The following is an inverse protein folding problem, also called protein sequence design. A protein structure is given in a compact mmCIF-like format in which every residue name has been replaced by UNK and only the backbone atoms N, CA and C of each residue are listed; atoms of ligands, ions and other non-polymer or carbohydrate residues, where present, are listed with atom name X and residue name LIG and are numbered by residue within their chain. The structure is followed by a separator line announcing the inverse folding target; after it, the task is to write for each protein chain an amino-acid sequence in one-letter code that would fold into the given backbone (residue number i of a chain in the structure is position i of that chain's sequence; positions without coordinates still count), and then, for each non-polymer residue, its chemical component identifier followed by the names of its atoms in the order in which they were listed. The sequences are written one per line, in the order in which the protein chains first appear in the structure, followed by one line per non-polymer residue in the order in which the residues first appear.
data_IF_622236419614
#
_entry.id   IF_622236419614
#
_cell.length_a   1.000
_cell.length_b   1.000
_cell.length_c   1.000
_cell.angle_alpha   90.00
_cell.angle_beta   90.00
_cell.angle_gamma   90.00
#
_symmetry.space_group_name_H-M   'P 1'
#
loop_
_entity.id
_entity.type
_entity.pdbx_description
1 polymer ?
#
# COMPACT_ATOMS: atom_id res chain seq x y z
N UNK A 1 -46.74 -27.91 -32.00
CA UNK A 1 -48.06 -28.39 -31.05
C UNK A 1 -47.42 -27.42 -30.25
N UNK A 2 -48.08 -26.41 -29.75
CA UNK A 2 -48.99 -26.31 -28.64
C UNK A 2 -48.06 -25.76 -27.27
N UNK A 3 -47.52 -24.48 -26.97
CA UNK A 3 -48.46 -23.16 -26.61
C UNK A 3 -49.40 -23.46 -25.16
N UNK A 4 -48.92 -23.16 -23.98
CA UNK A 4 -49.91 -22.34 -22.92
C UNK A 4 -49.15 -21.75 -22.09
N UNK A 5 -48.64 -20.34 -21.77
CA UNK A 5 -49.32 -19.31 -20.79
C UNK A 5 -49.57 -19.80 -19.11
N UNK A 6 -48.87 -18.83 -18.48
CA UNK A 6 -49.11 -17.38 -18.39
C UNK A 6 -48.74 -16.68 -17.34
N UNK A 7 -48.08 -15.41 -17.21
CA UNK A 7 -48.53 -14.01 -17.33
C UNK A 7 -48.96 -13.60 -15.65
N UNK A 8 -48.12 -12.82 -15.19
CA UNK A 8 -48.68 -11.04 -14.84
C UNK A 8 -47.79 -10.28 -14.40
N UNK A 9 -48.31 -9.64 -15.06
CA UNK A 9 -48.77 -8.03 -14.80
C UNK A 9 -46.90 -7.08 -14.73
N UNK A 10 -46.82 -5.78 -15.58
CA UNK A 10 -46.52 -4.55 -15.45
C UNK A 10 -47.15 -3.53 -14.45
N UNK A 11 -46.87 -2.37 -14.15
CA UNK A 11 -47.09 -0.88 -14.69
C UNK A 11 -46.12 -0.02 -12.82
N UNK A 12 -45.54 0.87 -13.12
CA UNK A 12 -45.53 1.61 -13.91
C UNK A 12 -46.66 3.35 -13.24
N UNK A 13 -45.79 4.08 -13.24
CA UNK A 13 -46.32 5.56 -12.94
C UNK A 13 -46.35 6.23 -11.19
N UNK A 14 -45.49 7.30 -11.40
CA UNK A 14 -45.53 8.63 -11.76
C UNK A 14 -45.51 10.08 -11.01
N UNK A 15 -44.89 10.93 -11.23
CA UNK A 15 -45.48 12.49 -10.91
C UNK A 15 -45.76 13.03 -9.59
N UNK A 16 -45.44 13.77 -9.03
CA UNK A 16 -45.22 14.90 -8.11
C UNK A 16 -44.25 15.48 -7.35
N UNK A 17 -44.04 17.06 -8.23
CA UNK A 17 -43.82 18.26 -7.87
C UNK A 17 -44.61 19.02 -7.06
N UNK A 18 -44.49 19.85 -6.22
CA UNK A 18 -45.44 20.33 -5.50
C UNK A 18 -44.41 21.58 -4.53
N UNK A 19 -44.56 22.97 -5.04
CA UNK A 19 -43.96 23.76 -4.48
C UNK A 19 -44.83 24.80 -3.03
N UNK A 20 -44.37 25.70 -2.48
CA UNK A 20 -45.46 26.36 -1.61
C UNK A 20 -44.61 27.83 -1.50
N UNK A 21 -44.95 28.47 -1.45
CA UNK A 21 -43.87 29.97 -0.70
C UNK A 21 -45.07 30.89 -0.38
N UNK A 22 -44.68 31.99 0.59
CA UNK A 22 -45.12 33.15 1.12
C UNK A 22 -45.25 33.17 2.71
N UNK A 23 -45.26 34.30 3.48
CA UNK A 23 -44.43 35.64 3.11
C UNK A 23 -44.63 36.05 4.55
N UNK A 24 -43.63 37.45 4.87
CA UNK A 24 -43.37 37.80 5.68
C UNK A 24 -44.09 38.02 7.82
N UNK A 25 -43.99 39.25 8.58
CA UNK A 25 -42.94 40.03 8.10
C UNK A 25 -41.94 40.40 9.32
N UNK A 26 -41.10 41.35 8.98
CA UNK A 26 -40.02 41.80 10.14
C UNK A 26 -40.31 42.62 10.93
N UNK A 27 -40.56 43.14 12.22
CA UNK A 27 -39.60 43.72 13.14
C UNK A 27 -38.80 44.10 13.87
N UNK A 28 -37.64 45.01 13.47
CA UNK A 28 -36.80 45.18 14.44
C UNK A 28 -37.52 46.39 15.68
N UNK A 29 -36.69 46.82 16.27
CA UNK A 29 -35.93 48.12 16.41
C UNK A 29 -34.26 47.89 17.11
N UNK A 30 -33.58 49.02 16.30
CA UNK A 30 -32.23 50.10 16.66
C UNK A 30 -32.21 50.33 17.99
N UNK A 31 -30.82 50.48 18.19
CA UNK A 31 -30.72 51.80 18.90
C UNK A 31 -28.99 52.08 19.90
N UNK A 32 -28.19 51.97 18.99
CA UNK A 32 -26.83 53.21 19.06
C UNK A 32 -26.11 52.84 20.72
N UNK A 33 -24.82 52.53 20.56
CA UNK A 33 -23.59 53.63 20.87
C UNK A 33 -22.27 52.86 21.06
N UNK A 34 -21.74 53.18 20.00
CA UNK A 34 -20.04 54.00 21.13
C UNK A 34 -19.05 52.59 21.44
N UNK A 35 -18.16 52.19 20.67
CA UNK A 35 -16.24 51.89 20.94
C UNK A 35 -16.53 52.68 22.48
N UNK A 36 -15.25 51.93 23.48
CA UNK A 36 -14.15 51.30 22.97
C UNK A 36 -13.40 50.10 23.43
N UNK A 37 -12.96 49.44 22.79
CA UNK A 37 -11.46 48.17 23.15
C UNK A 37 -11.26 48.30 24.65
N UNK A 38 -11.23 47.67 25.18
CA UNK A 38 -10.13 47.72 26.40
C UNK A 38 -9.64 46.20 26.72
N UNK A 39 -8.10 46.28 26.21
CA UNK A 39 -7.66 45.16 25.80
C UNK A 39 -7.05 43.60 27.06
N UNK A 40 -8.07 42.91 26.86
CA UNK A 40 -7.14 41.73 27.45
C UNK A 40 -6.39 40.89 26.63
N UNK A 41 -4.75 41.24 27.18
CA UNK A 41 -3.97 40.22 26.31
C UNK A 41 -4.09 38.81 26.88
N UNK A 42 -5.05 37.98 25.43
CA UNK A 42 -5.25 37.14 25.28
C UNK A 42 -3.37 36.22 25.05
N UNK A 43 -3.03 35.95 25.41
CA UNK A 43 -1.34 35.03 24.14
C UNK A 43 -2.73 33.98 22.99
N UNK A 44 -2.70 34.36 21.85
CA UNK A 44 -2.69 34.00 20.95
C UNK A 44 -1.60 33.27 20.64
N UNK A 45 -0.98 32.14 21.08
CA UNK A 45 -0.15 31.47 20.65
C UNK A 45 -0.33 30.74 19.40
N UNK A 46 0.03 31.47 18.20
CA UNK A 46 -1.08 30.82 16.84
C UNK A 46 0.09 29.75 16.65
N UNK A 47 -0.24 28.60 16.47
CA UNK A 47 0.16 27.51 16.29
C UNK A 47 1.02 27.59 15.25
N UNK A 48 2.33 26.86 15.03
CA UNK A 48 2.66 26.21 13.56
C UNK A 48 1.98 24.30 13.70
N UNK A 49 1.25 24.28 13.66
CA UNK A 49 0.62 22.68 13.32
C UNK A 49 1.40 22.29 12.22
N UNK A 50 2.57 22.22 12.16
CA UNK A 50 3.79 21.81 11.27
C UNK A 50 3.68 20.27 11.47
N UNK A 51 2.71 19.63 10.66
CA UNK A 51 2.51 18.00 9.92
C UNK A 51 4.15 17.78 9.99
N UNK A 52 5.37 17.73 10.87
CA UNK A 52 6.50 16.74 10.70
C UNK A 52 6.00 15.76 10.10
N UNK A 53 6.02 15.22 8.77
CA UNK A 53 5.25 14.10 7.90
C UNK A 53 6.59 13.41 8.68
N UNK A 54 5.86 12.22 9.84
CA UNK A 54 7.13 11.45 9.97
C UNK A 54 7.66 10.38 9.12
N UNK A 55 7.72 10.32 8.37
CA UNK A 55 8.10 9.47 6.80
C UNK A 55 9.59 9.64 6.50
N UNK A 56 9.99 8.10 6.67
CA UNK A 56 11.50 7.37 6.20
C UNK A 56 10.94 7.18 4.04
N UNK A 57 11.82 7.81 3.38
CA UNK A 57 12.22 7.62 1.83
C UNK A 57 12.87 6.26 2.35
N UNK A 58 12.50 5.05 1.27
CA UNK A 58 13.80 3.88 1.11
C UNK A 58 13.28 3.55 -0.19
N UNK A 59 14.52 3.48 -0.66
CA UNK A 59 15.15 2.97 -2.37
C UNK A 59 15.48 1.24 -1.90
N UNK A 60 14.80 0.64 -2.87
CA UNK A 60 14.61 -0.65 -3.16
C UNK A 60 15.43 -1.21 -4.68
N UNK A 61 15.47 -2.60 -4.38
CA UNK A 61 16.02 -2.96 -5.49
C UNK A 61 15.59 -2.73 -6.93
N UNK A 62 16.13 -2.87 -7.39
CA UNK A 62 15.46 -2.81 -9.01
C UNK A 62 15.25 -1.19 -9.46
N UNK A 63 15.89 -0.53 -9.05
CA UNK A 63 15.34 1.13 -9.11
C UNK A 63 14.08 1.69 -8.57
N UNK A 64 13.59 0.89 -7.53
CA UNK A 64 12.10 1.26 -7.04
C UNK A 64 12.13 1.89 -5.97
N UNK A 65 11.16 2.92 -5.51
CA UNK A 65 11.43 3.16 -3.86
C UNK A 65 9.94 3.17 -3.41
N UNK A 66 9.39 3.43 -2.01
CA UNK A 66 8.66 3.68 -1.19
C UNK A 66 9.22 4.52 -0.03
N UNK A 67 8.06 5.19 0.24
CA UNK A 67 8.00 6.34 1.54
C UNK A 67 7.07 5.46 2.21
N UNK A 68 7.76 5.53 3.70
CA UNK A 68 7.04 4.54 4.85
C UNK A 68 6.27 5.56 6.21
N UNK A 69 5.32 5.62 6.70
CA UNK A 69 4.99 6.60 8.00
C UNK A 69 5.50 5.58 8.90
N UNK A 70 6.00 6.30 9.69
CA UNK A 70 6.84 5.97 10.92
C UNK A 70 5.82 6.45 12.08
N UNK A 71 5.60 5.44 13.08
CA UNK A 71 4.83 5.19 14.29
C UNK A 71 6.18 5.21 15.45
N UNK A 72 5.84 5.59 16.85
CA UNK A 72 6.63 5.32 17.98
C UNK A 72 6.02 3.68 18.39
N UNK A 73 7.46 3.16 19.02
CA UNK A 73 7.20 1.94 18.92
C UNK A 73 7.61 0.66 17.58
N UNK A 74 7.82 1.59 16.43
CA UNK A 74 8.02 0.41 15.00
C UNK A 74 9.93 0.22 14.78
N UNK A 75 9.96 -1.10 14.79
CA UNK A 75 11.11 -1.53 14.68
C UNK A 75 11.59 -1.20 12.88
N UNK A 76 12.65 -0.89 12.29
CA UNK A 76 12.85 -0.70 11.06
C UNK A 76 12.33 -1.73 10.39
N UNK A 77 12.32 -3.48 10.83
CA UNK A 77 11.63 -4.55 10.09
C UNK A 77 10.33 -3.79 10.02
N UNK A 78 9.50 -3.49 10.58
CA UNK A 78 8.13 -3.63 10.97
C UNK A 78 7.65 -2.29 9.85
N UNK A 79 8.25 -1.41 10.03
CA UNK A 79 8.35 -0.50 8.46
C UNK A 79 8.49 -0.64 7.46
N UNK A 80 9.26 -2.03 7.27
CA UNK A 80 9.85 -2.66 5.85
C UNK A 80 8.82 -3.61 5.42
N UNK A 81 8.55 -4.40 6.33
CA UNK A 81 8.20 -5.60 5.86
C UNK A 81 7.25 -5.88 5.21
N UNK A 82 6.41 -5.45 5.02
CA UNK A 82 5.35 -5.25 3.79
C UNK A 82 5.54 -4.49 2.65
N UNK A 83 6.68 -3.66 2.64
CA UNK A 83 7.10 -3.12 1.24
C UNK A 83 7.61 -4.00 0.86
N UNK A 84 8.92 -4.81 1.57
CA UNK A 84 9.46 -5.80 0.64
C UNK A 84 8.70 -7.25 0.59
N UNK A 85 7.68 -7.82 1.36
CA UNK A 85 6.04 -9.13 0.82
C UNK A 85 5.97 -8.78 -0.35
N UNK A 86 5.42 -7.35 -0.67
CA UNK A 86 4.73 -7.40 -1.73
C UNK A 86 5.31 -7.47 -3.04
N UNK A 87 7.02 -7.25 -2.85
CA UNK A 87 8.09 -7.45 -4.09
C UNK A 87 8.56 -8.73 -4.01
N UNK A 88 8.51 -9.83 -3.36
CA UNK A 88 8.54 -11.24 -3.00
C UNK A 88 10.23 -11.12 -2.31
N UNK A 89 10.45 -9.72 -1.59
CA UNK A 89 11.91 -9.59 -1.09
C UNK A 89 11.81 -10.53 0.47
N UNK A 90 12.99 -11.33 0.84
CA UNK A 90 12.19 -11.93 2.02
C UNK A 90 13.60 -10.68 2.88
N UNK A 91 13.26 -10.59 4.13
CA UNK A 91 14.00 -9.51 4.79
C UNK A 91 15.05 -9.96 4.89
N UNK A 92 15.45 -11.44 5.41
CA UNK A 92 16.72 -12.19 5.67
C UNK A 92 17.80 -12.22 4.53
N UNK A 93 17.04 -11.74 3.27
CA UNK A 93 17.92 -11.66 1.88
C UNK A 93 18.13 -10.25 1.71
N UNK A 94 17.93 -9.16 3.01
CA UNK A 94 18.59 -7.95 2.64
C UNK A 94 18.98 -7.27 3.54
N UNK A 95 19.75 -6.07 3.46
CA UNK A 95 20.68 -5.25 4.06
C UNK A 95 19.98 -3.84 4.14
N UNK A 96 19.64 -3.61 5.11
CA UNK A 96 19.36 -1.87 4.62
C UNK A 96 20.42 -1.12 5.15
N UNK A 97 20.72 -0.06 4.52
CA UNK A 97 21.49 1.01 4.66
C UNK A 97 21.27 2.36 5.07
N UNK A 98 22.14 3.51 5.85
CA UNK A 98 21.47 4.64 5.78
C UNK A 98 22.41 5.03 5.03
N UNK A 99 22.06 6.03 3.90
CA UNK A 99 22.78 7.26 3.16
C UNK A 99 22.81 8.52 3.93
N UNK A 100 23.89 8.53 3.65
CA UNK A 100 24.61 10.45 4.28
C UNK A 100 24.57 11.03 2.94
N UNK A 101 24.02 12.20 3.54
CA UNK A 101 23.51 13.64 2.21
C UNK A 101 24.80 13.95 2.41
N UNK A 102 25.57 14.16 1.13
CA UNK A 102 26.40 14.65 0.14
C UNK A 102 28.14 13.84 0.25
N UNK A 103 27.71 12.25 0.17
CA UNK A 103 28.32 11.47 0.49
C UNK A 103 27.50 9.58 0.03
N UNK A 104 27.53 9.56 -1.51
CA UNK A 104 26.73 8.46 -1.52
C UNK A 104 27.45 7.17 -1.32
N UNK A 105 28.60 7.09 -1.67
CA UNK A 105 29.57 5.99 -1.44
C UNK A 105 29.55 5.61 -0.12
N UNK A 106 29.32 6.24 1.22
CA UNK A 106 29.51 5.75 2.63
C UNK A 106 28.13 5.46 2.84
N UNK A 107 27.87 4.65 3.15
CA UNK A 107 26.42 3.46 3.72
C UNK A 107 26.56 3.13 4.85
N UNK A 108 25.85 3.86 5.89
CA UNK A 108 26.11 2.30 7.07
C UNK A 108 25.07 1.47 7.48
N UNK A 109 25.23 0.00 7.66
CA UNK A 109 24.85 -0.77 7.54
C UNK A 109 23.91 -0.84 8.98
N UNK A 110 22.52 -0.77 8.80
CA UNK A 110 21.60 -0.63 10.32
C UNK A 110 20.97 -2.12 10.29
N UNK A 111 21.11 -2.10 11.82
CA UNK A 111 20.01 -3.47 12.53
C UNK A 111 18.78 -3.47 12.17
N UNK A 112 18.06 -4.45 11.75
CA UNK A 112 16.77 -4.53 11.91
C UNK A 112 15.62 -4.09 13.19
N UNK A 113 15.95 -4.53 14.19
CA UNK A 113 16.00 -4.34 15.53
C UNK A 113 15.61 -2.57 15.74
N UNK A 114 16.27 -1.68 14.74
CA UNK A 114 16.56 -0.32 15.42
C UNK A 114 15.40 0.24 15.36
N UNK A 115 14.99 1.63 15.71
CA UNK A 115 13.75 1.82 15.90
C UNK A 115 13.82 3.13 15.34
N UNK A 116 12.67 3.01 14.64
CA UNK A 116 12.44 3.65 12.93
C UNK A 116 12.36 5.32 13.47
N UNK A 117 12.09 5.85 14.12
CA UNK A 117 11.64 7.11 15.06
C UNK A 117 13.11 8.20 14.71
N UNK A 118 14.37 7.18 15.44
CA UNK A 118 15.48 7.55 14.99
C UNK A 118 16.11 8.23 13.49
N UNK A 119 14.96 7.25 12.82
CA UNK A 119 15.47 7.52 11.40
C UNK A 119 14.59 8.32 10.37
N UNK A 120 13.23 9.25 10.64
CA UNK A 120 12.86 10.26 10.19
C UNK A 120 13.71 11.68 9.29
N UNK A 121 13.22 11.35 8.16
CA UNK A 121 13.19 12.42 7.48
C UNK A 121 14.74 12.22 6.53
N UNK A 122 15.51 10.82 7.06
CA UNK A 122 16.44 10.19 6.18
C UNK A 122 16.24 8.97 5.01
N UNK A 123 17.12 9.24 4.40
CA UNK A 123 17.04 8.16 3.48
C UNK A 123 17.80 6.84 3.40
N UNK A 124 17.17 5.44 3.21
CA UNK A 124 16.99 4.29 3.70
C UNK A 124 17.39 3.83 2.26
N UNK A 125 18.63 2.53 2.02
CA UNK A 125 18.81 1.75 0.44
C UNK A 125 18.38 0.40 0.94
N UNK A 126 17.93 -0.48 0.55
CA UNK A 126 17.48 -1.49 1.07
C UNK A 126 18.52 -2.47 -0.49
N UNK A 127 19.99 -3.10 0.13
CA UNK A 127 20.36 -4.23 -1.39
C UNK A 127 19.93 -5.75 -0.90
N UNK A 128 20.14 -5.79 -1.43
CA UNK A 128 20.24 -7.91 -1.36
C UNK A 128 21.28 -8.38 -0.96
N UNK A 129 21.54 -8.92 -0.41
CA UNK A 129 22.79 -9.90 0.12
C UNK A 129 23.16 -10.81 -0.78
N UNK A 130 24.74 -10.56 -1.51
CA UNK A 130 25.28 -11.28 -2.63
C UNK A 130 25.03 -12.61 -1.94
N UNK A 131 24.70 -13.55 -1.12
CA UNK A 131 24.65 -14.59 -0.47
C UNK A 131 23.35 -15.74 -0.93
N UNK A 132 22.49 -14.89 -1.66
CA UNK A 132 21.17 -14.85 -1.92
C UNK A 132 20.89 -14.53 -3.34
N UNK A 133 21.07 -16.38 -4.28
CA UNK A 133 20.99 -16.22 -5.49
C UNK A 133 19.76 -15.60 -5.88
N UNK A 134 19.24 -14.40 -5.76
CA UNK A 134 18.07 -14.13 -6.62
C UNK A 134 17.90 -13.92 -8.01
N UNK A 135 17.70 -15.09 -8.22
CA UNK A 135 18.01 -15.12 -10.11
C UNK A 135 16.83 -15.39 -10.16
N UNK A 136 16.34 -15.15 -11.35
CA UNK A 136 14.96 -15.33 -12.26
C UNK A 136 14.34 -16.67 -12.34
N UNK A 137 13.54 -17.15 -12.52
CA UNK A 137 12.82 -18.23 -12.69
C UNK A 137 13.39 -18.77 -13.98
N UNK A 138 14.06 -20.13 -13.77
CA UNK A 138 14.25 -20.57 -15.22
C UNK A 138 12.95 -21.46 -15.24
N UNK A 139 12.19 -21.74 -16.14
CA UNK A 139 10.58 -22.03 -16.35
C UNK A 139 10.94 -22.95 -18.02
N UNK A 140 10.69 -24.28 -17.30
CA UNK A 140 11.05 -25.17 -18.58
C UNK A 140 9.73 -26.02 -18.46
N UNK A 141 8.88 -26.17 -20.04
CA UNK A 141 7.66 -26.82 -19.80
C UNK A 141 7.75 -28.49 -19.74
N UNK A 142 6.99 -28.94 -18.24
CA UNK A 142 7.51 -30.33 -18.12
C UNK A 142 5.73 -31.12 -17.89
N UNK A 143 6.02 -32.05 -18.16
CA UNK A 143 5.20 -33.56 -18.33
C UNK A 143 5.49 -34.13 -17.06
N UNK A 144 4.29 -34.36 -16.51
CA UNK A 144 4.49 -34.80 -15.34
C UNK A 144 3.60 -36.35 -15.39
N UNK A 145 4.80 -37.55 -15.53
CA UNK A 145 4.28 -38.52 -15.27
C UNK A 145 3.60 -39.43 -13.86
N UNK A 146 4.14 -38.93 -13.11
CA UNK A 146 3.89 -39.33 -11.68
C UNK A 146 2.93 -38.18 -11.00
N UNK A 147 2.05 -38.76 -9.88
CA UNK A 147 1.33 -37.84 -9.09
C UNK A 147 2.00 -36.44 -8.90
N UNK A 148 1.60 -34.90 -9.48
CA UNK A 148 1.94 -33.90 -9.05
C UNK A 148 0.76 -32.84 -9.08
N UNK A 149 1.14 -31.87 -7.98
CA UNK A 149 0.25 -30.84 -7.74
C UNK A 149 0.68 -29.30 -8.55
N UNK A 150 0.04 -28.72 -8.78
CA UNK A 150 0.09 -26.95 -8.65
C UNK A 150 0.47 -26.32 -8.00
N UNK A 151 1.57 -25.72 -7.39
CA UNK A 151 1.86 -25.01 -6.26
C UNK A 151 0.90 -23.99 -6.04
N UNK A 152 0.22 -23.34 -7.04
CA UNK A 152 -0.95 -21.98 -7.13
C UNK A 152 -1.83 -22.74 -6.51
N UNK A 153 -2.42 -23.74 -7.55
CA UNK A 153 -4.28 -24.01 -7.33
C UNK A 153 -4.31 -25.20 -6.45
N UNK A 154 -3.48 -26.00 -6.24
CA UNK A 154 -3.57 -27.35 -5.80
C UNK A 154 -4.18 -28.73 -6.32
N UNK A 155 -4.47 -27.96 -7.59
CA UNK A 155 -5.13 -29.17 -8.26
C UNK A 155 -4.06 -30.05 -9.30
N UNK A 156 -4.13 -31.16 -9.70
CA UNK A 156 -3.18 -32.07 -10.42
C UNK A 156 -2.78 -31.52 -11.87
N UNK A 157 -1.48 -32.02 -11.90
CA UNK A 157 -0.71 -30.98 -12.85
C UNK A 157 -0.06 -32.18 -14.01
N UNK A 158 -1.05 -32.40 -14.72
CA UNK A 158 -0.15 -33.51 -15.81
C UNK A 158 0.83 -32.44 -16.63
N UNK A 159 0.22 -31.22 -17.16
CA UNK A 159 1.18 -30.59 -18.27
C UNK A 159 1.33 -29.02 -17.60
N UNK A 160 2.67 -28.43 -17.56
CA UNK A 160 2.81 -27.37 -16.76
C UNK A 160 3.94 -26.90 -17.22
N UNK A 161 4.54 -25.81 -16.23
CA UNK A 161 6.38 -25.50 -15.88
C UNK A 161 6.77 -25.83 -14.65
N UNK A 162 7.92 -26.31 -15.00
CA UNK A 162 8.85 -25.89 -13.73
C UNK A 162 9.82 -25.61 -13.40
N UNK A 163 9.80 -24.64 -12.77
CA UNK A 163 11.45 -24.01 -12.45
C UNK A 163 12.47 -24.82 -12.53
N UNK A 164 13.73 -25.22 -13.41
CA UNK A 164 14.95 -25.53 -13.10
C UNK A 164 15.55 -25.41 -11.93
N UNK A 165 15.84 -23.94 -11.32
CA UNK A 165 16.06 -23.71 -9.84
C UNK A 165 15.58 -24.03 -8.45
N UNK A 166 14.34 -23.65 -8.85
CA UNK A 166 13.69 -23.87 -6.94
C UNK A 166 12.88 -24.78 -7.17
N UNK A 167 12.28 -25.60 -8.51
CA UNK A 167 11.75 -26.58 -8.84
C UNK A 167 10.01 -26.20 -8.75
N UNK A 168 9.69 -24.98 -8.25
CA UNK A 168 8.15 -24.64 -8.36
C UNK A 168 7.88 -25.07 -9.37
N UNK A 169 6.73 -25.35 -9.49
CA UNK A 169 5.65 -26.33 -10.55
C UNK A 169 3.86 -25.62 -10.53
N UNK A 170 3.25 -25.26 -11.92
CA UNK A 170 2.03 -24.95 -11.82
C UNK A 170 1.68 -25.21 -13.39
N UNK A 171 0.56 -24.56 -13.43
CA UNK A 171 -0.52 -24.70 -14.92
C UNK A 171 -0.04 -23.88 -15.77
N UNK A 172 0.03 -23.54 -16.67
CA UNK A 172 0.44 -22.36 -18.02
C UNK A 172 -0.70 -21.16 -17.75
N UNK A 173 -2.21 -21.45 -17.09
CA UNK A 173 -3.19 -20.40 -16.30
C UNK A 173 -2.88 -19.97 -15.48
N UNK A 174 -2.04 -20.63 -13.83
CA UNK A 174 -1.20 -20.12 -13.25
C UNK A 174 -0.08 -19.06 -12.68
N UNK A 175 0.61 -19.22 -14.50
CA UNK A 175 1.90 -18.58 -14.76
C UNK A 175 1.51 -16.98 -13.99
N UNK A 176 0.98 -15.86 -13.90
CA UNK A 176 0.20 -14.90 -13.35
C UNK A 176 0.46 -14.61 -12.03
N UNK A 177 0.33 -16.02 -11.39
CA UNK A 177 0.39 -15.89 -9.70
C UNK A 177 1.92 -16.51 -9.32
N UNK A 178 2.61 -16.43 -10.22
CA UNK A 178 4.08 -17.42 -9.74
C UNK A 178 4.40 -15.99 -9.07
N UNK A 179 5.58 -16.74 -8.14
CA UNK A 179 6.25 -15.29 -7.35
C UNK A 179 7.89 -14.86 -8.45
N UNK A 180 8.01 -13.34 -7.89
CA UNK A 180 8.90 -13.17 -9.06
C UNK A 180 9.76 -13.48 -9.14
N UNK A 181 10.59 -13.89 -7.19
CA UNK A 181 11.77 -14.22 -6.85
C UNK A 181 11.61 -15.61 -6.55
N UNK A 182 13.02 -16.32 -7.53
CA UNK A 182 13.11 -17.58 -7.59
C UNK A 182 14.14 -18.05 -6.15
N UNK A 183 13.81 -18.97 -5.09
CA UNK A 183 14.55 -19.01 -3.79
C UNK A 183 14.69 -20.72 -3.91
#
# INVERSE_FOLDING_TARGET
MEHLQGAWKTLSNGFGMKDSAFEGPCLSPTMVQGFPCQRRFLDDSKMPDSKTSSTIRVYLPNQQRTVVNVRPGMTLHNCLIKALKVRGLQPQCCAVFRLHPGQRSKKLRMDWNTDSTSLIGQELLVEVLDHVPLTTHNFVRKTYLKLAFCDICQKFLLNGFRCQTCGYKFHEHCSTKVPTMCV
#
